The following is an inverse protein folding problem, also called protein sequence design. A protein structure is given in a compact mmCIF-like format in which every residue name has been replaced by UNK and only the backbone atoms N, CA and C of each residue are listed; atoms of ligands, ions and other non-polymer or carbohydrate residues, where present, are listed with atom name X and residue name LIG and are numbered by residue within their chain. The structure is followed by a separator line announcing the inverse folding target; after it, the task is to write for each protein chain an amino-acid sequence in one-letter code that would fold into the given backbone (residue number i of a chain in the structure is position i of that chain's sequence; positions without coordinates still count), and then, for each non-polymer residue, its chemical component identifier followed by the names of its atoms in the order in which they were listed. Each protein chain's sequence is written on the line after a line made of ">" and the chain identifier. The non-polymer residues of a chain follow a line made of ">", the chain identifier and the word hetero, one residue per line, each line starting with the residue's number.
data_IF_308670434073
#
_entry.id   IF_308670434073
#
_cell.length_a   1.000
_cell.length_b   1.000
_cell.length_c   1.000
_cell.angle_alpha   90.00
_cell.angle_beta   90.00
_cell.angle_gamma   90.00
#
_symmetry.space_group_name_H-M   'P 1'
#
loop_
_entity.id
_entity.type
_entity.pdbx_description
1 polymer ?
#
# COMPACT_ATOMS: atom_id res chain seq x y z
N UNK A 1 21.78 20.00 8.77
CA UNK A 1 20.85 18.97 8.56
C UNK A 1 19.81 18.91 8.22
N UNK A 2 19.52 18.18 6.74
CA UNK A 2 18.28 18.57 6.07
C UNK A 2 17.23 18.22 7.23
N UNK A 3 16.35 18.96 7.59
CA UNK A 3 14.75 18.61 8.39
C UNK A 3 13.93 18.22 7.66
N UNK A 4 14.00 17.84 6.29
CA UNK A 4 12.72 17.43 5.48
C UNK A 4 13.17 16.36 5.05
N UNK A 5 12.13 15.21 4.92
CA UNK A 5 12.17 14.49 4.27
C UNK A 5 11.05 14.01 3.45
N UNK A 6 11.09 13.28 1.89
CA UNK A 6 9.41 13.10 1.45
C UNK A 6 9.84 11.38 1.36
N UNK A 7 8.48 11.15 0.91
CA UNK A 7 7.91 10.19 0.59
C UNK A 7 7.14 10.20 -0.83
N UNK A 8 7.19 9.66 -1.70
CA UNK A 8 6.50 9.43 -3.09
C UNK A 8 5.72 8.27 -2.92
N UNK A 9 4.51 8.58 -3.14
CA UNK A 9 3.42 7.18 -2.59
C UNK A 9 2.49 6.95 -4.06
N UNK A 10 2.59 5.51 -3.96
CA UNK A 10 2.34 5.12 -5.24
C UNK A 10 0.81 4.49 -4.97
N UNK A 11 -0.35 4.38 -5.40
CA UNK A 11 -1.54 4.05 -5.16
C UNK A 11 -1.98 2.66 -6.58
N UNK A 12 -2.66 1.81 -6.60
CA UNK A 12 -3.30 0.84 -7.51
C UNK A 12 -2.31 -0.44 -7.84
N UNK A 13 -2.64 -1.44 -8.46
CA UNK A 13 -2.12 -2.12 -8.79
C UNK A 13 -1.19 -2.20 -10.46
N UNK A 14 0.03 -2.33 -9.88
CA UNK A 14 0.97 -2.34 -11.11
C UNK A 14 1.16 -2.87 -12.22
N UNK A 15 0.77 -4.14 -12.04
CA UNK A 15 0.52 -5.41 -13.45
C UNK A 15 -0.48 -5.04 -14.35
N UNK A 16 -1.92 -4.43 -13.18
CA UNK A 16 -2.73 -4.19 -14.14
C UNK A 16 -2.62 -2.43 -14.72
N UNK A 17 -1.73 -1.85 -14.00
CA UNK A 17 -1.08 -0.74 -14.93
C UNK A 17 -0.65 -0.86 -15.86
N UNK A 18 0.21 -1.88 -15.89
CA UNK A 18 1.21 -2.18 -16.88
C UNK A 18 0.75 -2.91 -17.97
N UNK A 19 -0.35 -3.54 -18.12
CA UNK A 19 -1.21 -4.21 -18.97
C UNK A 19 -2.03 -3.10 -19.88
N UNK A 20 -2.64 -2.20 -19.01
CA UNK A 20 -3.65 -1.30 -19.52
C UNK A 20 -2.87 -0.09 -20.39
N UNK A 21 -1.86 0.17 -20.05
CA UNK A 21 -0.92 1.10 -20.32
C UNK A 21 0.08 0.50 -21.84
N UNK A 22 0.17 -1.13 -21.62
CA UNK A 22 1.06 -1.47 -23.07
C UNK A 22 -0.74 -1.71 -23.82
N UNK A 23 -1.69 -1.90 -23.51
CA UNK A 23 -3.01 -2.15 -24.35
C UNK A 23 -3.43 -0.74 -24.80
N UNK A 24 -3.52 0.48 -24.41
CA UNK A 24 -3.31 1.83 -24.56
C UNK A 24 -2.44 2.25 -25.49
N UNK A 25 -0.97 2.03 -25.43
CA UNK A 25 0.11 2.13 -26.35
C UNK A 25 -0.26 1.71 -27.38
N UNK A 26 -0.21 0.22 -27.80
CA UNK A 26 -0.79 -0.58 -28.98
C UNK A 26 -1.87 -0.19 -29.59
N UNK A 27 -3.16 0.47 -29.00
CA UNK A 27 -3.96 1.38 -29.67
C UNK A 27 -3.69 3.03 -30.16
N UNK A 28 -2.54 3.16 -29.76
CA UNK A 28 -1.86 4.71 -30.25
C UNK A 28 -1.35 4.24 -31.25
N UNK A 29 -0.27 2.91 -31.62
CA UNK A 29 0.56 2.52 -32.57
C UNK A 29 -0.58 2.18 -33.53
N UNK A 30 -1.67 1.50 -33.11
CA UNK A 30 -2.74 1.26 -34.54
C UNK A 30 -3.38 2.73 -34.80
N UNK A 31 -3.66 3.00 -34.09
CA UNK A 31 -4.63 4.62 -34.58
C UNK A 31 -3.30 5.28 -35.96
N UNK A 32 -2.28 5.81 -35.19
CA UNK A 32 -0.95 6.35 -36.07
C UNK A 32 -0.97 5.68 -37.09
N UNK A 33 -1.00 4.77 -37.47
CA UNK A 33 -0.88 4.17 -38.47
C UNK A 33 -1.81 3.77 -39.95
N UNK A 34 -2.96 4.58 -39.43
CA UNK A 34 -4.13 4.18 -39.60
C UNK A 34 -5.23 5.56 -40.13
N UNK A 35 -5.25 6.57 -39.21
CA UNK A 35 -5.44 7.84 -39.05
C UNK A 35 -5.67 8.48 -40.19
N UNK A 36 -4.83 8.79 -41.21
CA UNK A 36 -4.58 9.13 -42.59
C UNK A 36 -5.45 8.65 -43.20
N UNK A 37 -5.54 7.21 -43.22
CA UNK A 37 -6.17 6.62 -44.23
C UNK A 37 -7.90 6.92 -43.95
N UNK A 38 -8.53 6.84 -42.56
CA UNK A 38 -9.79 7.01 -42.20
C UNK A 38 -10.49 8.09 -41.61
N UNK A 39 -9.04 8.88 -41.76
CA UNK A 39 -9.73 10.64 -41.44
C UNK A 39 -10.49 10.41 -40.04
N UNK A 40 -9.23 9.58 -39.52
CA UNK A 40 -9.69 9.80 -37.50
C UNK A 40 -8.14 10.50 -36.85
N UNK A 41 -8.47 11.00 -35.64
CA UNK A 41 -8.21 12.01 -34.68
C UNK A 41 -7.03 11.52 -34.97
N UNK A 42 -6.01 12.13 -34.05
CA UNK A 42 -4.40 11.77 -33.48
C UNK A 42 -4.50 11.31 -32.47
N UNK A 43 -5.33 11.10 -31.38
CA UNK A 43 -5.38 10.44 -30.30
C UNK A 43 -6.76 9.42 -29.88
N UNK A 44 -6.42 8.12 -29.21
CA UNK A 44 -7.27 7.57 -29.01
C UNK A 44 -8.61 8.18 -27.95
N UNK A 45 -8.63 9.30 -27.55
CA UNK A 45 -9.57 9.89 -26.67
C UNK A 45 -10.36 10.58 -27.49
N UNK A 46 -9.98 11.02 -28.65
CA UNK A 46 -10.73 12.03 -29.25
C UNK A 46 -12.06 11.25 -30.45
N UNK A 47 -11.17 10.00 -30.05
CA UNK A 47 -12.23 8.85 -31.27
C UNK A 47 -14.17 8.69 -30.99
N UNK A 48 -14.90 8.89 -31.66
CA UNK A 48 -15.82 8.50 -31.61
C UNK A 48 -16.41 7.05 -31.70
N UNK A 49 -17.26 6.43 -31.22
CA UNK A 49 -17.55 5.05 -30.95
C UNK A 49 -17.62 4.47 -31.87
N UNK A 50 -18.36 5.13 -32.84
CA UNK A 50 -18.32 4.38 -34.69
C UNK A 50 -16.59 4.59 -35.42
N UNK A 51 -15.66 5.84 -34.62
CA UNK A 51 -14.52 5.25 -35.31
C UNK A 51 -13.56 4.68 -34.35
N UNK A 52 -13.85 4.42 -33.28
CA UNK A 52 -13.53 2.79 -32.15
C UNK A 52 -13.57 1.75 -33.19
N UNK A 53 -14.69 1.67 -33.16
CA UNK A 53 -15.28 0.32 -34.13
C UNK A 53 -14.72 -0.66 -35.55
N UNK A 54 -14.57 1.19 -36.03
CA UNK A 54 -13.46 0.92 -37.42
C UNK A 54 -11.73 0.36 -36.84
N UNK A 55 -11.27 1.13 -35.77
CA UNK A 55 -10.03 0.33 -35.24
C UNK A 55 -10.14 -0.90 -34.48
N UNK A 56 -11.28 -1.17 -34.40
CA UNK A 56 -11.41 -2.81 -33.78
C UNK A 56 -11.36 -3.94 -35.25
N UNK A 57 -12.24 -3.47 -36.17
CA UNK A 57 -12.36 -4.39 -37.15
C UNK A 57 -10.69 -4.35 -38.09
N UNK A 58 -10.02 -3.02 -37.33
CA UNK A 58 -8.39 -3.33 -38.49
C UNK A 58 -7.66 -4.45 -37.69
N UNK A 59 -8.50 -4.76 -36.00
CA UNK A 59 -7.33 -6.01 -35.85
C UNK A 59 -8.09 -6.09 -34.60
N UNK A 60 -8.86 -7.25 -34.82
CA UNK A 60 -10.03 -7.79 -33.76
C UNK A 60 -9.20 -8.34 -32.75
N UNK A 61 -7.68 -8.78 -32.94
CA UNK A 61 -7.26 -9.26 -32.33
C UNK A 61 -6.51 -8.82 -31.01
N UNK A 62 -6.47 -7.32 -31.14
CA UNK A 62 -5.81 -6.73 -29.98
C UNK A 62 -6.49 -5.91 -29.09
N UNK A 63 -6.13 -6.57 -27.37
CA UNK A 63 -7.25 -6.03 -26.60
C UNK A 63 -6.84 -4.83 -26.63
N UNK A 64 -8.30 -3.79 -27.52
CA UNK A 64 -7.74 -2.13 -27.23
C UNK A 64 -8.57 -1.33 -25.83
N UNK A 65 -7.56 0.16 -25.65
CA UNK A 65 -8.05 0.94 -24.98
C UNK A 65 -7.87 2.43 -25.12
N UNK A 66 -8.59 2.86 -25.19
CA UNK A 66 -8.94 4.13 -25.95
C UNK A 66 -8.50 5.56 -25.10
N UNK A 67 -9.03 5.13 -23.56
CA UNK A 67 -8.23 6.09 -22.74
C UNK A 67 -7.60 5.56 -21.64
N UNK A 68 -6.32 6.57 -21.37
CA UNK A 68 -4.97 6.15 -20.37
C UNK A 68 -5.41 5.55 -19.12
N UNK A 69 -4.48 4.37 -18.71
CA UNK A 69 -5.06 4.16 -17.42
C UNK A 69 -4.90 5.02 -16.56
N UNK A 70 -5.49 5.22 -15.29
CA UNK A 70 -4.92 6.38 -14.55
C UNK A 70 -3.49 6.57 -13.79
N UNK A 71 -2.64 7.62 -13.37
CA UNK A 71 -1.53 6.82 -13.09
C UNK A 71 -1.50 6.74 -12.12
N UNK A 72 -0.31 5.81 -11.13
CA UNK A 72 -0.87 4.85 -9.97
C UNK A 72 0.04 6.41 -8.90
N UNK A 73 0.62 7.07 -9.28
CA UNK A 73 1.64 7.93 -8.70
C UNK A 73 0.65 8.91 -7.75
N UNK A 74 0.21 8.61 -6.36
CA UNK A 74 -0.66 9.31 -5.84
C UNK A 74 -0.56 10.71 -5.39
N UNK A 75 0.97 10.66 -5.41
CA UNK A 75 1.58 12.34 -4.91
C UNK A 75 2.89 12.01 -3.94
N UNK A 76 3.22 13.10 -2.96
CA UNK A 76 4.75 13.55 -2.44
C UNK A 76 4.02 13.61 -0.96
N UNK A 77 4.97 12.83 0.11
CA UNK A 77 4.20 13.42 1.43
C UNK A 77 5.84 13.63 1.80
N UNK A 78 5.37 14.92 2.45
CA UNK A 78 6.82 15.82 3.14
C UNK A 78 6.88 15.89 4.71
N UNK A 79 7.64 15.17 4.68
CA UNK A 79 8.02 15.11 6.22
C UNK A 79 9.04 16.48 7.22
N UNK A 80 8.32 16.81 8.22
CA UNK A 80 9.38 17.52 8.57
C UNK A 80 9.70 16.97 10.13
N UNK A 81 11.46 16.39 10.03
CA UNK A 81 11.52 15.57 10.90
C UNK A 81 12.29 16.60 12.46
N UNK A 82 11.91 16.08 13.45
CA UNK A 82 11.88 17.11 14.90
C UNK A 82 13.41 16.90 15.15
N UNK A 83 14.05 18.25 15.28
CA UNK A 83 15.58 18.81 15.67
C UNK A 83 16.04 18.32 16.81
N UNK A 84 15.07 17.49 17.65
CA UNK A 84 15.64 17.25 19.09
C UNK A 84 16.63 16.15 19.15
N UNK A 85 18.26 16.51 19.88
CA UNK A 85 19.30 16.23 20.17
C UNK A 85 18.65 14.47 21.07
N UNK A 86 17.74 14.25 21.72
CA UNK A 86 17.47 13.17 21.76
C UNK A 86 16.41 12.21 20.64
N UNK A 87 16.65 12.49 19.48
CA UNK A 87 16.26 11.50 18.19
C UNK A 87 17.08 11.14 17.86
N UNK A 88 18.42 11.47 17.54
CA UNK A 88 19.22 11.92 16.61
C UNK A 88 19.68 9.93 16.03
N UNK A 89 19.53 8.73 17.02
CA UNK A 89 19.41 7.93 15.72
C UNK A 89 18.18 6.99 15.60
N UNK A 90 17.01 7.97 15.84
CA UNK A 90 15.67 7.56 14.80
C UNK A 90 15.51 8.53 13.39
N UNK A 91 16.11 9.66 13.63
CA UNK A 91 16.24 10.06 12.80
C UNK A 91 17.03 9.90 11.75
N UNK A 92 18.27 9.49 11.71
CA UNK A 92 19.59 8.68 11.08
C UNK A 92 19.04 7.87 10.33
N UNK A 93 18.44 6.67 11.41
CA UNK A 93 17.79 5.38 10.74
C UNK A 93 16.61 5.86 9.53
N UNK A 94 15.89 7.04 9.77
CA UNK A 94 14.84 7.29 8.87
C UNK A 94 15.27 7.67 7.73
N UNK A 95 16.19 8.69 7.68
CA UNK A 95 16.83 9.32 6.83
C UNK A 95 17.37 8.46 5.50
N UNK A 96 18.20 8.23 6.46
CA UNK A 96 19.09 6.88 5.18
C UNK A 96 18.26 5.49 4.69
N UNK A 97 17.09 5.05 5.93
CA UNK A 97 16.22 4.27 5.06
C UNK A 97 15.50 5.27 3.69
N UNK A 98 15.49 6.53 4.06
CA UNK A 98 14.97 7.28 2.76
C UNK A 98 15.74 7.39 1.19
N UNK A 99 16.96 7.46 1.64
CA UNK A 99 18.25 7.46 0.53
C UNK A 99 18.80 6.54 0.18
N UNK A 100 18.88 5.18 0.98
CA UNK A 100 19.21 3.75 0.27
C UNK A 100 20.73 3.95 0.77
N UNK A 101 21.42 4.96 1.50
CA UNK A 101 23.06 5.47 1.59
C UNK A 101 23.90 3.75 2.50
N UNK A 102 23.08 3.27 3.15
CA UNK A 102 23.82 2.47 3.65
C UNK A 102 23.44 0.72 3.42
N UNK A 103 23.46 0.88 1.82
CA UNK A 103 23.48 -0.56 1.03
C UNK A 103 22.43 -1.51 1.65
N UNK A 104 22.79 -2.62 1.69
CA UNK A 104 22.30 -3.87 1.61
C UNK A 104 22.41 -4.42 3.98
N UNK A 105 20.77 -4.86 3.66
CA UNK A 105 20.66 -5.29 5.41
C UNK A 105 21.40 -6.43 5.83
N UNK A 106 21.77 -6.50 7.15
CA UNK A 106 22.87 -7.39 7.32
C UNK A 106 22.21 -8.28 7.46
N UNK A 107 21.00 -8.72 7.91
CA UNK A 107 20.14 -10.08 8.57
C UNK A 107 19.75 -10.47 7.15
N UNK A 108 19.74 -9.81 6.26
CA UNK A 108 18.89 -10.31 4.98
C UNK A 108 19.82 -9.46 3.88
N UNK A 109 21.23 -10.04 3.49
CA UNK A 109 22.08 -9.58 2.76
C UNK A 109 21.54 -9.00 1.31
N UNK A 110 19.94 -10.01 0.76
CA UNK A 110 19.60 -9.70 -0.50
C UNK A 110 18.63 -8.49 -0.45
N UNK A 111 18.27 -7.89 0.43
CA UNK A 111 17.23 -7.16 0.68
C UNK A 111 18.14 -5.67 1.08
N UNK A 112 17.52 -4.42 0.21
CA UNK A 112 18.45 -3.02 0.66
C UNK A 112 17.89 -2.34 1.63
N UNK A 113 18.78 -1.55 2.38
CA UNK A 113 18.06 -0.79 3.31
C UNK A 113 17.41 0.62 2.74
N UNK A 114 16.45 0.16 1.92
CA UNK A 114 16.13 1.35 1.56
C UNK A 114 14.12 1.39 1.49
N UNK A 115 13.63 2.32 1.49
CA UNK A 115 12.25 2.31 1.24
C UNK A 115 11.55 2.51 -0.01
N UNK A 116 12.39 2.81 -1.21
CA UNK A 116 12.05 2.87 -2.78
C UNK A 116 11.48 0.94 -2.66
N UNK A 117 10.30 0.70 -3.43
CA UNK A 117 9.88 -0.35 -3.46
C UNK A 117 8.97 -0.95 -2.21
N UNK A 118 8.92 -0.18 -0.89
CA UNK A 118 8.44 -0.82 0.10
C UNK A 118 7.20 -0.96 0.36
N UNK A 119 5.89 -1.61 0.82
CA UNK A 119 4.73 -1.40 0.72
C UNK A 119 4.51 -0.79 2.32
N UNK A 120 3.24 -0.08 2.07
CA UNK A 120 2.40 0.54 2.88
C UNK A 120 1.58 -0.89 3.81
N UNK A 121 2.37 -1.65 4.08
CA UNK A 121 1.31 -3.06 4.09
C UNK A 121 0.46 -3.13 5.13
N UNK A 122 -0.13 -2.06 5.74
CA UNK A 122 -0.85 -2.02 7.18
C UNK A 122 -1.64 -0.20 6.84
N UNK A 123 -2.98 -0.34 6.41
CA UNK A 123 -3.53 0.95 6.87
C UNK A 123 -4.72 0.62 7.59
N UNK A 124 -5.06 1.66 8.33
CA UNK A 124 -6.15 1.61 9.20
C UNK A 124 -6.94 2.51 9.12
N UNK A 125 -8.20 2.33 8.31
CA UNK A 125 -8.83 3.57 8.29
C UNK A 125 -9.67 4.43 9.34
N UNK A 126 -9.21 5.94 9.74
CA UNK A 126 -9.38 6.74 10.67
C UNK A 126 -8.34 6.03 12.08
N UNK A 127 -7.21 5.84 11.98
CA UNK A 127 -6.04 5.84 12.52
C UNK A 127 -4.39 5.54 12.33
N UNK A 128 -4.22 4.64 11.53
CA UNK A 128 -2.40 4.85 10.84
C UNK A 128 -2.31 4.29 9.53
N UNK A 129 -1.51 4.44 8.72
CA UNK A 129 -0.74 4.16 7.63
C UNK A 129 0.39 3.92 7.94
N UNK A 130 0.92 2.29 7.76
CA UNK A 130 2.31 1.90 8.52
C UNK A 130 3.09 1.35 7.23
N UNK A 131 4.44 1.16 7.38
CA UNK A 131 5.07 0.82 6.59
C UNK A 131 6.59 0.40 6.36
N UNK A 132 7.58 0.69 5.82
CA UNK A 132 8.50 0.57 6.19
C UNK A 132 9.08 -0.85 6.23
N UNK A 133 8.60 -2.31 6.26
CA UNK A 133 9.30 -3.37 6.45
C UNK A 133 10.25 -3.81 4.98
N UNK A 134 11.39 -3.37 5.20
CA UNK A 134 12.11 -3.15 4.07
C UNK A 134 12.47 -4.80 3.66
N UNK A 135 12.29 -5.91 4.21
CA UNK A 135 12.87 -7.28 4.37
C UNK A 135 11.89 -8.04 4.03
N UNK A 136 10.68 -8.22 4.40
CA UNK A 136 9.86 -8.71 3.85
C UNK A 136 8.41 -8.31 3.13
N UNK A 137 8.23 -6.56 3.30
CA UNK A 137 6.82 -5.35 2.96
C UNK A 137 5.39 -6.32 3.20
N UNK A 138 5.50 -7.72 4.39
CA UNK A 138 4.52 -7.81 5.11
C UNK A 138 4.14 -7.23 6.63
N UNK A 139 4.64 -6.43 7.04
CA UNK A 139 4.93 -5.82 8.67
C UNK A 139 5.88 -6.89 9.56
N UNK A 140 6.13 -8.40 9.24
CA UNK A 140 6.58 -9.53 9.79
C UNK A 140 8.20 -8.99 9.85
N UNK A 141 9.11 -8.24 8.92
CA UNK A 141 9.95 -8.10 9.01
C UNK A 141 10.77 -6.85 9.35
N UNK A 142 11.55 -5.58 8.37
CA UNK A 142 12.43 -4.77 8.76
C UNK A 142 13.62 -5.18 8.83
N UNK A 143 14.75 -3.84 9.35
CA UNK A 143 15.55 -4.12 9.60
C UNK A 143 16.45 -2.23 9.94
N UNK A 144 16.83 -1.79 10.89
CA UNK A 144 17.39 -0.44 11.19
C UNK A 144 18.97 -0.27 10.19
N UNK A 145 19.22 0.50 10.26
CA UNK A 145 20.77 1.42 9.12
C UNK A 145 21.65 0.51 10.63
N UNK A 146 21.97 0.11 12.04
CA UNK A 146 22.39 -0.32 12.63
C UNK A 146 22.46 -2.45 12.87
N UNK A 147 21.74 -2.78 11.87
CA UNK A 147 21.90 -4.14 11.41
C UNK A 147 21.08 -4.65 12.38
N UNK A 148 19.91 -4.28 12.69
CA UNK A 148 19.04 -4.92 13.76
C UNK A 148 18.12 -4.12 14.68
N UNK A 149 17.47 -4.05 15.36
CA UNK A 149 16.40 -3.17 16.41
C UNK A 149 17.49 -2.61 17.33
N UNK A 150 16.62 -1.68 17.33
CA UNK A 150 17.40 -0.26 18.48
C UNK A 150 16.41 0.15 19.52
N UNK A 151 17.32 0.80 20.67
CA UNK A 151 16.29 1.51 21.65
C UNK A 151 15.31 2.52 21.62
N UNK A 152 14.38 2.89 22.29
CA UNK A 152 13.11 3.98 21.93
C UNK A 152 14.36 5.28 23.11
N UNK A 153 14.24 6.24 22.04
CA UNK A 153 13.77 7.60 21.89
C UNK A 153 13.24 8.38 23.04
N UNK A 154 13.72 8.32 24.28
CA UNK A 154 12.55 8.59 25.20
C UNK A 154 12.21 10.12 25.40
N UNK A 155 12.54 10.81 24.35
CA UNK A 155 12.34 11.81 23.80
C UNK A 155 10.87 12.01 22.99
N UNK A 156 11.25 11.43 22.19
CA UNK A 156 9.58 10.69 21.38
C UNK A 156 9.07 9.72 21.90
N UNK A 157 9.14 9.10 22.81
CA UNK A 157 8.09 9.09 23.91
C UNK A 157 7.19 9.82 24.75
N UNK A 158 7.60 10.81 24.82
CA UNK A 158 7.15 12.06 25.71
C UNK A 158 6.36 12.87 24.57
N UNK A 159 6.26 12.75 23.27
CA UNK A 159 5.95 13.81 22.48
C UNK A 159 4.04 13.56 22.27
N UNK A 160 3.02 14.43 22.23
CA UNK A 160 1.86 14.20 21.88
C UNK A 160 1.84 13.47 19.83
N UNK A 161 1.06 12.81 19.93
CA UNK A 161 0.72 12.52 18.59
C UNK A 161 -0.68 12.90 18.46
N UNK A 162 -0.06 13.25 17.11
CA UNK A 162 -1.82 13.95 16.65
C UNK A 162 -1.21 13.37 15.61
N UNK A 163 -2.86 14.18 14.44
CA UNK A 163 -3.23 13.69 13.19
C UNK A 163 -1.84 14.43 12.26
N UNK A 164 -1.33 13.67 11.38
CA UNK A 164 0.15 13.91 10.51
C UNK A 164 0.95 13.32 11.49
N UNK A 165 1.31 13.27 12.66
CA UNK A 165 2.64 12.27 13.51
C UNK A 165 3.35 11.11 12.31
N UNK A 166 4.28 11.32 12.41
CA UNK A 166 5.54 10.20 11.66
C UNK A 166 5.85 9.94 13.03
N UNK A 167 5.69 8.55 13.62
CA UNK A 167 6.57 7.86 14.74
C UNK A 167 6.75 6.45 14.24
N UNK A 168 7.70 5.58 15.08
CA UNK A 168 8.48 4.37 14.63
C UNK A 168 7.50 3.57 14.91
N UNK A 169 7.21 2.29 14.00
CA UNK A 169 6.12 0.77 14.72
C UNK A 169 7.71 0.39 15.51
N UNK A 170 6.94 -0.65 16.58
CA UNK A 170 7.54 -1.49 16.89
C UNK A 170 7.25 -2.65 16.98
N UNK A 171 7.67 -3.71 18.01
CA UNK A 171 7.28 -5.01 18.18
C UNK A 171 6.88 -5.05 19.94
N UNK A 172 7.16 -4.36 20.67
CA UNK A 172 7.40 -3.59 21.91
C UNK A 172 8.63 -2.73 22.35
N UNK A 173 8.90 -2.77 23.89
CA UNK A 173 9.86 -1.49 24.38
C UNK A 173 11.03 -2.02 23.39
N UNK A 174 11.86 -0.80 23.21
CA UNK A 174 13.12 -1.29 22.78
C UNK A 174 13.56 -2.01 21.55
N UNK A 175 12.45 -1.95 20.57
CA UNK A 175 12.56 -2.77 19.22
C UNK A 175 12.21 -2.25 18.11
N UNK A 176 12.75 -0.73 17.87
CA UNK A 176 12.79 0.07 16.63
C UNK A 176 13.35 -0.52 15.20
N UNK A 177 12.84 -0.76 14.24
CA UNK A 177 13.82 -1.36 13.06
C UNK A 177 13.71 -0.47 11.90
N UNK A 178 13.21 -0.64 10.80
CA UNK A 178 12.75 0.10 10.01
C UNK A 178 11.51 0.59 9.38
N UNK A 179 10.59 0.35 10.33
CA UNK A 179 8.89 0.37 10.23
C UNK A 179 8.24 1.64 10.74
N UNK A 180 7.94 2.15 9.83
CA UNK A 180 6.90 3.79 10.55
C UNK A 180 5.46 3.51 10.35
N UNK A 181 5.02 4.48 10.79
CA UNK A 181 3.75 5.23 10.82
C UNK A 181 3.23 6.38 10.70
N UNK A 182 2.33 6.75 9.91
CA UNK A 182 1.33 7.95 10.02
C UNK A 182 0.27 8.06 10.68
N UNK A 183 -0.06 9.09 11.48
CA UNK A 183 -1.30 9.10 12.24
C UNK A 183 -2.28 9.71 10.59
N UNK A 184 -3.18 8.78 11.11
CA UNK A 184 -4.41 9.84 9.93
C UNK A 184 -5.31 10.13 10.49
N UNK A 185 -5.29 10.23 12.11
CA UNK A 185 -6.80 10.71 12.76
C UNK A 185 -6.46 11.66 13.75
N UNK A 186 -7.84 12.64 13.96
CA UNK A 186 -7.34 13.40 15.18
C UNK A 186 -8.17 13.01 16.28
N UNK A 187 -8.73 11.96 16.15
CA UNK A 187 -9.52 11.40 17.34
C UNK A 187 -8.73 10.69 18.24
N UNK A 188 -8.68 11.62 19.93
CA UNK A 188 -8.16 11.50 20.81
C UNK A 188 -8.18 10.34 21.27
N UNK A 189 -9.47 9.62 21.66
CA UNK A 189 -9.84 7.90 22.07
C UNK A 189 -8.41 7.01 21.29
N UNK A 190 -8.62 7.05 20.25
CA UNK A 190 -7.93 6.32 19.00
C UNK A 190 -6.25 6.66 19.82
N UNK A 191 -6.06 8.28 19.60
CA UNK A 191 -4.29 8.53 19.64
C UNK A 191 -4.12 7.89 21.27
N UNK A 192 -4.78 8.45 22.14
CA UNK A 192 -4.79 7.49 24.04
C UNK A 192 -4.28 6.15 23.70
N UNK A 193 -4.37 5.75 22.82
CA UNK A 193 -4.21 4.21 22.69
C UNK A 193 -2.26 3.82 22.51
N UNK A 194 -1.76 4.94 21.80
CA UNK A 194 -0.41 4.79 20.93
C UNK A 194 0.35 5.83 21.75
N UNK A 195 -0.17 6.84 22.55
CA UNK A 195 0.33 7.74 23.38
C UNK A 195 1.53 6.89 24.21
N UNK A 196 2.71 7.81 24.30
CA UNK A 196 3.42 6.95 25.06
C UNK A 196 4.43 5.65 24.75
N UNK A 197 3.48 5.28 23.70
CA UNK A 197 4.38 4.03 23.32
C UNK A 197 5.17 3.51 22.14
N UNK A 198 5.52 5.02 21.65
CA UNK A 198 5.85 4.41 19.72
C UNK A 198 6.38 6.25 19.80
N UNK A 199 8.18 5.73 19.41
CA UNK A 199 8.74 7.06 19.30
C UNK A 199 8.56 7.93 18.41
N UNK A 200 7.88 9.33 18.50
CA UNK A 200 7.09 10.40 17.74
C UNK A 200 8.83 10.93 16.96
N UNK A 201 8.97 10.87 15.78
CA UNK A 201 10.35 11.60 15.58
C UNK A 201 10.22 12.54 14.40
N UNK A 202 9.26 12.85 13.88
CA UNK A 202 8.28 13.84 12.96
C UNK A 202 6.98 14.43 12.76
N UNK A 203 7.04 15.37 11.77
CA UNK A 203 5.50 15.11 11.30
C UNK A 203 5.16 15.74 9.54
N UNK A 204 4.22 15.44 9.18
CA UNK A 204 3.73 15.88 7.60
C UNK A 204 4.09 17.38 7.94
N UNK A 205 4.02 17.86 6.81
CA UNK A 205 4.42 19.25 6.46
C UNK A 205 3.22 19.60 5.17
N UNK A 206 3.55 18.78 4.73
CA UNK A 206 2.60 18.78 2.88
C UNK A 206 2.12 17.41 2.06
N UNK A 207 0.92 17.05 1.73
CA UNK A 207 0.85 15.64 0.67
C UNK A 207 -0.39 15.62 1.83
N UNK A 208 -1.46 16.35 2.58
CA UNK A 208 -2.20 15.82 3.28
C UNK A 208 -3.44 15.42 2.77
N UNK A 209 -3.59 15.62 1.02
CA UNK A 209 -4.14 15.02 0.40
C UNK A 209 -3.83 13.43 -0.57
N UNK A 210 -2.62 13.61 -0.40
CA UNK A 210 -2.26 11.83 -0.68
C UNK A 210 -2.51 11.27 1.07
N UNK A 211 -2.58 11.71 2.22
CA UNK A 211 -2.76 11.39 3.61
C UNK A 211 -4.15 10.63 3.23
N UNK A 212 -4.96 11.87 3.42
CA UNK A 212 -6.48 11.60 2.98
C UNK A 212 -6.69 10.63 2.02
N UNK A 213 -6.04 10.05 0.98
CA UNK A 213 -6.28 9.21 0.09
C UNK A 213 -6.09 7.55 0.49
N UNK A 214 -4.29 7.67 1.19
CA UNK A 214 -4.43 6.77 2.36
C UNK A 214 -5.31 6.21 3.80
N UNK A 215 -6.18 7.30 3.80
CA UNK A 215 -6.95 6.99 5.00
C UNK A 215 -8.36 6.24 4.37
N UNK A 216 -8.71 6.37 2.93
CA UNK A 216 -9.60 6.00 2.27
C UNK A 216 -9.47 4.55 1.36
N UNK A 217 -7.82 3.80 1.61
CA UNK A 217 -7.68 2.59 1.04
C UNK A 217 -8.41 1.29 1.78
N UNK A 218 -8.56 1.58 3.01
CA UNK A 218 -9.51 0.41 3.11
C UNK A 218 -10.46 0.35 3.79
N UNK A 219 -11.25 1.72 3.23
CA UNK A 219 -12.86 1.91 3.77
C UNK A 219 -13.79 0.49 3.80
N UNK A 220 -13.81 -0.15 2.97
CA UNK A 220 -15.39 -0.98 2.62
C UNK A 220 -14.40 -2.30 3.40
N UNK A 221 -13.13 -2.83 3.63
CA UNK A 221 -12.44 -4.01 4.00
C UNK A 221 -12.80 -3.83 5.39
N UNK A 222 -12.08 -2.85 6.11
CA UNK A 222 -12.23 -2.20 7.75
C UNK A 222 -13.46 -2.07 7.95
N UNK A 223 -14.45 -2.03 7.69
CA UNK A 223 -15.83 -1.55 7.71
C UNK A 223 -16.59 -3.18 8.04
N UNK A 224 -16.31 -4.05 6.76
CA UNK A 224 -16.43 -5.36 6.77
C UNK A 224 -16.68 -6.11 7.86
N UNK A 225 -14.95 -6.07 8.20
CA UNK A 225 -14.29 -6.78 8.91
C UNK A 225 -14.57 -6.33 10.77
N UNK A 226 -14.89 -4.88 10.71
CA UNK A 226 -15.42 -4.52 12.69
C UNK A 226 -17.02 -4.96 12.67
N UNK A 227 -17.55 -4.63 11.43
CA UNK A 227 -19.16 -4.94 11.58
C UNK A 227 -19.56 -6.35 11.39
N UNK A 228 -18.64 -7.26 10.53
CA UNK A 228 -19.36 -8.55 10.56
C UNK A 228 -18.53 -9.54 10.83
N UNK A 229 -17.40 -9.47 10.83
CA UNK A 229 -16.50 -10.59 10.76
C UNK A 229 -16.92 -11.32 12.61
N UNK A 230 -17.69 -12.59 12.23
CA UNK A 230 -17.89 -13.06 13.62
C UNK A 230 -16.42 -14.19 14.28
N UNK A 231 -16.01 -14.89 13.40
CA UNK A 231 -14.93 -15.73 13.76
C UNK A 231 -14.03 -14.96 12.94
N UNK A 232 -12.28 -15.27 13.22
CA UNK A 232 -11.38 -15.10 12.71
C UNK A 232 -10.52 -16.29 12.70
N UNK A 233 -10.27 -16.33 11.48
CA UNK A 233 -9.33 -17.76 11.39
C UNK A 233 -7.55 -17.06 10.63
N UNK A 234 -7.20 -17.74 11.32
CA UNK A 234 -5.53 -17.18 11.04
C UNK A 234 -4.87 -17.97 9.68
N UNK A 235 -4.71 -17.12 8.62
CA UNK A 235 -3.85 -17.99 7.73
C UNK A 235 -2.26 -17.77 7.42
N UNK A 236 -1.72 -18.43 7.00
CA UNK A 236 -0.08 -18.07 7.19
C UNK A 236 -0.21 -18.13 5.23
N UNK A 237 0.74 -16.76 4.72
CA UNK A 237 0.83 -16.99 3.25
C UNK A 237 1.24 -15.51 2.90
N UNK A 238 1.65 -15.70 1.40
CA UNK A 238 1.95 -14.16 0.80
C UNK A 238 0.26 -13.94 0.05
N UNK A 239 -0.23 -12.43 0.41
CA UNK A 239 -1.21 -12.14 -0.30
C UNK A 239 -0.28 -11.53 -1.22
N UNK A 240 -0.83 -11.73 -2.80
CA UNK A 240 -0.44 -11.38 -3.79
C UNK A 240 -1.26 -10.23 -4.84
N UNK A 241 -2.43 -10.32 -4.73
CA UNK A 241 -3.37 -9.65 -5.61
C UNK A 241 -4.43 -9.28 -4.28
N UNK A 242 -4.84 -8.07 -4.49
CA UNK A 242 -6.10 -7.27 -3.78
C UNK A 242 -7.12 -6.88 -4.87
N UNK A 243 -8.41 -7.12 -5.03
CA UNK A 243 -9.15 -6.06 -5.93
C UNK A 243 -10.36 -5.73 -5.19
N UNK A 244 -10.85 -4.76 -4.76
CA UNK A 244 -12.59 -4.37 -4.86
C UNK A 244 -13.47 -3.98 -5.90
N UNK A 245 -14.48 -5.42 -6.27
CA UNK A 245 -15.24 -4.77 -8.22
C UNK A 245 -16.26 -5.25 -7.37
N UNK A 246 -17.44 -3.85 -7.28
CA UNK A 246 -19.25 -4.42 -7.32
C UNK A 246 -19.31 -4.95 -5.51
N UNK A 247 -18.63 -4.24 -4.38
CA UNK A 247 -19.01 -5.09 -3.31
C UNK A 247 -18.62 -6.38 -3.08
N UNK A 248 -17.36 -6.54 -4.09
CA UNK A 248 -17.39 -8.06 -4.37
C UNK A 248 -15.02 -7.81 -3.75
N UNK A 249 -14.75 -8.45 -2.83
CA UNK A 249 -13.73 -8.88 -2.67
C UNK A 249 -12.86 -9.86 -3.34
N UNK A 250 -11.25 -9.71 -3.82
CA UNK A 250 -10.60 -10.59 -4.20
C UNK A 250 -9.39 -11.21 -3.27
N UNK A 251 -8.71 -11.81 -2.86
CA UNK A 251 -7.72 -11.78 -2.57
C UNK A 251 -7.25 -13.06 -2.60
N UNK A 252 -6.14 -13.01 -3.57
CA UNK A 252 -4.83 -13.76 -3.71
C UNK A 252 -4.02 -14.57 -2.76
N UNK A 253 -3.97 -15.60 -2.50
CA UNK A 253 -2.67 -15.70 -1.70
C UNK A 253 -2.06 -16.80 -2.04
N UNK A 254 -0.58 -16.81 -2.24
CA UNK A 254 0.31 -17.49 -2.93
C UNK A 254 0.81 -18.53 -1.62
N UNK A 255 0.82 -19.73 -1.74
CA UNK A 255 1.55 -20.94 -0.76
C UNK A 255 1.14 -21.02 0.26
N UNK A 256 -0.05 -20.42 0.46
CA UNK A 256 -0.92 -20.84 2.08
C UNK A 256 -1.06 -22.16 3.09
N UNK A 257 -0.94 -21.80 4.40
CA UNK A 257 -0.79 -23.25 4.95
C UNK A 257 -1.84 -22.59 5.85
N UNK A 258 -2.65 -24.02 6.07
CA UNK A 258 -3.76 -24.06 6.96
C UNK A 258 -3.68 -24.98 7.95
N UNK A 259 -4.23 -24.31 9.43
CA UNK A 259 -4.03 -25.76 10.40
C UNK A 259 -5.42 -26.19 10.72
N UNK A 260 -6.27 -27.34 10.29
CA UNK A 260 -7.37 -27.61 10.59
C UNK A 260 -7.64 -28.08 12.46
N UNK A 261 -8.56 -28.16 12.67
CA UNK A 261 -9.22 -28.31 13.78
C UNK A 261 -8.48 -30.40 14.48
N UNK A 262 -8.60 -30.82 13.36
CA UNK A 262 -7.38 -32.16 13.35
C UNK A 262 -6.12 -32.02 13.70
N UNK A 263 -5.60 -30.40 13.90
CA UNK A 263 -3.90 -30.51 14.32
C UNK A 263 -3.51 -30.50 12.75
N UNK A 264 -4.05 -31.18 11.78
CA UNK A 264 -3.38 -31.39 9.93
C UNK A 264 -3.15 -30.47 9.79
N UNK A 265 -2.29 -30.04 8.87
CA UNK A 265 -1.47 -28.94 8.42
C UNK A 265 -1.75 -28.68 6.58
N UNK A 266 -2.74 -28.21 6.48
CA UNK A 266 -2.88 -28.34 4.66
C UNK A 266 -2.59 -27.32 4.19
N UNK A 267 -2.04 -27.43 2.61
CA UNK A 267 -1.08 -26.19 1.85
C UNK A 267 -1.45 -26.18 0.58
N UNK A 268 -1.80 -25.13 -0.02
CA UNK A 268 -2.09 -25.16 -1.01
C UNK A 268 -1.29 -23.99 -2.10
N UNK A 269 -1.10 -24.05 -3.62
CA UNK A 269 0.14 -23.13 -3.94
C UNK A 269 -0.67 -22.02 -4.26
N UNK A 270 -1.74 -21.74 -4.29
CA UNK A 270 -3.13 -20.72 -4.57
C UNK A 270 -4.37 -21.07 -4.08
N UNK A 271 -4.34 -19.45 -3.33
CA UNK A 271 -6.03 -19.65 -2.90
C UNK A 271 -6.34 -18.66 -3.51
N UNK A 272 -8.00 -18.50 -3.48
CA UNK A 272 -8.47 -16.92 -4.46
C UNK A 272 -9.73 -17.36 -3.45
N UNK A 273 -9.34 -15.96 -2.46
CA UNK A 273 -10.83 -15.85 -1.45
C UNK A 273 -11.69 -14.85 -2.13
N UNK A 274 -12.59 -15.05 -2.83
CA UNK A 274 -13.61 -13.66 -2.63
C UNK A 274 -14.64 -13.96 -1.86
N UNK A 275 -14.57 -12.70 -1.25
CA UNK A 275 -15.67 -12.61 0.00
C UNK A 275 -16.36 -11.36 -0.75
N UNK A 276 -17.97 -11.75 -0.77
CA UNK A 276 -18.97 -10.66 -0.90
C UNK A 276 -19.72 -9.79 0.20
N UNK A 277 -19.96 -8.55 0.38
CA UNK A 277 -21.21 -7.99 0.91
C UNK A 277 -22.57 -9.04 0.70
N UNK A 278 -22.47 -9.34 1.98
CA UNK A 278 -23.78 -10.18 2.09
C UNK A 278 -25.45 -9.17 1.78
N UNK A 279 -25.27 -8.93 0.33
CA UNK A 279 -26.84 -8.62 0.29
C UNK A 279 -27.83 -9.56 0.68
N UNK A 280 -28.63 -8.81 0.88
CA UNK A 280 -29.71 -9.82 1.75
C UNK A 280 -29.69 -10.87 1.12
N UNK A 281 -29.53 -12.44 1.73
CA UNK A 281 -29.35 -13.38 1.43
C UNK A 281 -30.45 -13.40 0.51
N UNK A 282 -31.13 -13.78 -0.57
CA UNK A 282 -31.77 -13.98 -1.54
C UNK A 282 -31.67 -15.97 -0.82
N UNK A 283 -32.94 -15.90 0.06
CA UNK A 283 -33.31 -17.48 0.43
C UNK A 283 -33.30 -18.37 -0.55
N UNK A 284 -31.77 -19.51 -0.78
CA UNK A 284 -32.08 -19.86 -2.12
C UNK A 284 -33.05 -21.40 -1.48
N UNK A 285 -34.03 -21.43 -1.00
CA UNK A 285 -34.84 -22.25 -0.24
C UNK A 285 -36.46 -22.34 -0.85
N UNK A 286 -36.54 -23.08 -2.21
CA UNK A 286 -37.44 -23.98 -2.22
C UNK A 286 -37.23 -24.33 -3.92
N UNK A 287 -36.84 -25.75 -4.26
CA UNK A 287 -37.98 -26.96 -4.14
C UNK A 287 -36.95 -27.89 -4.62
#
# INVERSE_FOLDING_TARGET
>A
MTSQVYLDVYIGDKEAHTREQAAYNATEALLSKNASIYGLPSTPQDLTDEQQDILKELDSSLEMRFTPPPPLNAGRIVFELDPSLGLVKTRANFIALCTGEKGTCKNAPTKKLHYIECPMHRVVKGFVAQGGDVTRGDGSGGESIYGGKFNDEKEGLKKKIKRGTLAMANSGKNSNSSQFFVVLTGDETKLSKINGKYVAFGEVKSGWDVLDRLDEFDKSLADTIVKQVKTKTNLKGHLHTYRLCDDVWTFIVKNPSFKMESNEMVSAPKIKIVACKNGDAIEQGKK
#
